data_IF_664215006466
#
_entry.id   IF_664215006466
#
_cell.length_a   1.000
_cell.length_b   1.000
_cell.length_c   1.000
_cell.angle_alpha   90.00
_cell.angle_beta   90.00
_cell.angle_gamma   90.00
#
_symmetry.space_group_name_H-M   'P 1'
#
loop_
_entity.id
_entity.type
_entity.pdbx_description
1 polymer ?
#
# COMPACT_ATOMS: atom_id res chain seq x y z
N UNK A 1 17.24 39.22 -30.47
CA UNK A 1 17.56 39.05 -28.75
C UNK A 1 16.18 38.89 -27.87
N UNK A 2 16.12 37.51 -27.79
CA UNK A 2 15.16 36.70 -27.13
C UNK A 2 15.26 36.64 -25.73
N UNK A 3 14.75 36.93 -25.05
CA UNK A 3 14.42 37.25 -23.33
C UNK A 3 14.28 35.99 -22.71
N UNK A 4 15.73 34.91 -22.87
CA UNK A 4 15.34 33.99 -21.78
C UNK A 4 15.35 34.41 -20.65
N UNK A 5 13.85 34.38 -20.07
CA UNK A 5 13.30 34.81 -18.92
C UNK A 5 13.63 33.03 -18.18
N UNK A 6 14.07 33.31 -16.82
CA UNK A 6 14.42 32.22 -16.20
C UNK A 6 13.18 32.23 -15.10
N UNK A 7 12.61 30.97 -15.83
CA UNK A 7 11.50 30.84 -15.20
C UNK A 7 11.43 30.19 -14.00
N UNK A 8 11.47 30.82 -12.73
CA UNK A 8 11.63 30.89 -10.60
C UNK A 8 10.87 29.28 -11.21
N UNK A 9 11.18 28.25 -10.55
CA UNK A 9 10.25 27.01 -10.49
C UNK A 9 8.93 27.21 -9.22
N UNK A 10 8.18 27.12 -9.84
CA UNK A 10 6.54 27.14 -9.25
C UNK A 10 7.28 26.47 -8.11
N UNK A 11 5.98 26.52 -6.82
CA UNK A 11 6.00 25.16 -6.32
C UNK A 11 6.34 23.65 -6.51
N UNK A 12 6.68 22.88 -6.42
CA UNK A 12 6.81 21.44 -7.05
C UNK A 12 5.14 20.78 -6.16
N UNK A 13 4.46 20.65 -7.17
CA UNK A 13 3.17 20.35 -7.39
C UNK A 13 2.84 19.28 -6.38
N UNK A 14 3.76 18.49 -5.64
CA UNK A 14 3.80 17.90 -4.35
C UNK A 14 3.25 18.24 -3.46
N UNK A 15 3.91 19.64 -3.01
CA UNK A 15 3.59 20.46 -2.06
C UNK A 15 1.97 21.00 -1.28
N UNK A 16 1.59 21.52 -2.60
CA UNK A 16 0.11 21.76 -2.59
C UNK A 16 -1.50 20.78 -2.01
N UNK A 17 -2.02 21.38 -1.12
CA UNK A 17 -2.98 20.75 -0.50
C UNK A 17 -3.91 20.51 -1.79
N UNK A 18 -4.15 21.37 -2.39
CA UNK A 18 -5.17 21.13 -3.28
C UNK A 18 -5.12 22.00 -5.42
N UNK A 19 -4.65 20.88 -5.82
CA UNK A 19 -4.15 22.00 -6.97
C UNK A 19 -5.15 22.52 -7.88
N UNK A 20 -4.74 24.18 -7.96
CA UNK A 20 -5.73 24.52 -9.43
C UNK A 20 -6.14 23.90 -10.56
N UNK A 21 -7.90 24.54 -10.80
CA UNK A 21 -8.03 23.39 -12.04
C UNK A 21 -7.05 24.02 -13.35
N UNK A 22 -6.42 25.13 -13.71
CA UNK A 22 -5.74 25.16 -14.48
C UNK A 22 -4.03 24.84 -14.93
N UNK A 23 -3.95 23.66 -13.54
CA UNK A 23 -2.77 23.16 -13.11
C UNK A 23 -3.29 21.51 -13.61
N UNK A 24 -4.42 21.06 -13.80
CA UNK A 24 -4.96 20.06 -14.39
C UNK A 24 -5.16 19.38 -16.04
N UNK A 25 -4.07 19.11 -16.67
CA UNK A 25 -4.70 18.55 -17.45
C UNK A 25 -4.24 17.11 -17.82
N UNK A 26 -4.06 16.27 -17.02
CA UNK A 26 -3.84 15.11 -17.31
C UNK A 26 -4.87 14.44 -18.45
N UNK A 27 -4.66 13.09 -18.68
CA UNK A 27 -5.74 12.08 -18.96
C UNK A 27 -5.54 10.91 -18.31
N UNK A 28 -7.36 10.27 -18.04
CA UNK A 28 -7.90 9.15 -17.71
C UNK A 28 -7.14 7.85 -17.79
N UNK A 29 -6.61 7.74 -19.14
CA UNK A 29 -5.61 6.69 -19.43
C UNK A 29 -4.29 6.74 -18.86
N UNK A 30 -3.64 7.72 -18.39
CA UNK A 30 -2.58 7.57 -17.77
C UNK A 30 -2.34 7.37 -16.34
N UNK A 31 -3.15 6.45 -15.83
CA UNK A 31 -3.64 6.62 -14.44
C UNK A 31 -3.57 4.65 -14.51
N UNK A 32 -3.85 4.18 -15.59
CA UNK A 32 -3.92 2.99 -15.67
C UNK A 32 -1.79 3.00 -15.55
N UNK A 33 -1.07 3.49 -17.00
CA UNK A 33 0.26 2.99 -16.80
C UNK A 33 0.57 3.53 -15.57
N UNK A 34 0.74 4.80 -15.02
CA UNK A 34 0.90 5.12 -13.44
C UNK A 34 0.90 4.07 -12.48
N UNK A 35 -0.39 3.43 -12.55
CA UNK A 35 -0.45 2.71 -11.35
C UNK A 35 -0.12 1.32 -11.74
N UNK A 36 0.40 0.55 -12.84
CA UNK A 36 1.25 -0.59 -13.84
C UNK A 36 2.08 0.24 -13.07
N UNK A 37 2.86 0.96 -13.24
CA UNK A 37 4.36 1.51 -12.91
C UNK A 37 4.78 1.48 -11.77
N UNK A 38 3.87 1.59 -10.81
CA UNK A 38 4.17 1.43 -9.30
C UNK A 38 4.39 0.23 -8.79
N UNK A 39 3.14 -0.84 -9.50
CA UNK A 39 2.51 -1.91 -8.59
C UNK A 39 3.53 -3.51 -9.69
N UNK A 40 4.23 -2.80 -10.73
CA UNK A 40 5.32 -3.98 -11.51
C UNK A 40 6.14 -4.14 -10.33
N UNK A 41 6.01 -4.63 -9.25
CA UNK A 41 7.58 -4.50 -8.48
C UNK A 41 7.46 -6.11 -8.04
N UNK A 42 8.67 -6.46 -7.77
CA UNK A 42 9.22 -8.00 -6.62
C UNK A 42 8.09 -8.11 -5.74
N UNK A 43 7.80 -7.33 -4.95
CA UNK A 43 6.60 -7.72 -3.64
C UNK A 43 5.46 -8.01 -4.10
N UNK A 44 5.05 -7.49 -5.22
CA UNK A 44 3.88 -8.29 -6.16
C UNK A 44 3.88 -9.92 -5.62
N UNK A 45 5.11 -9.95 -6.42
CA UNK A 45 5.63 -11.46 -6.65
C UNK A 45 5.25 -12.59 -5.70
N UNK A 46 5.98 -11.66 -4.72
CA UNK A 46 6.94 -12.77 -3.12
C UNK A 46 5.34 -12.41 -2.27
N UNK A 47 4.23 -11.66 -2.54
CA UNK A 47 2.75 -11.70 -1.75
C UNK A 47 1.82 -12.72 -3.01
N UNK A 48 2.26 -13.17 -3.57
CA UNK A 48 1.47 -14.57 -4.55
C UNK A 48 2.35 -15.60 -4.11
N UNK A 49 4.09 -15.67 -3.67
CA UNK A 49 4.24 -17.15 -3.22
C UNK A 49 3.76 -17.62 -1.50
N UNK A 50 3.75 -16.23 -0.88
CA UNK A 50 2.89 -16.34 0.75
C UNK A 50 1.37 -16.50 0.38
N UNK A 51 0.82 -16.32 -0.68
CA UNK A 51 -0.39 -17.01 -1.19
C UNK A 51 -0.72 -18.06 -1.05
N UNK A 52 0.41 -18.83 -1.93
CA UNK A 52 0.27 -20.20 -2.27
C UNK A 52 1.02 -20.74 -0.74
N UNK A 53 1.54 -20.07 -0.04
CA UNK A 53 2.11 -21.08 0.70
C UNK A 53 3.18 -21.86 1.01
N UNK A 54 4.00 -22.55 0.00
CA UNK A 54 4.90 -23.71 -0.48
C UNK A 54 4.28 -24.48 -0.25
N UNK A 55 4.78 -26.24 0.10
CA UNK A 55 4.58 -27.22 0.57
C UNK A 55 3.24 -27.15 2.09
N UNK A 56 3.10 -26.58 2.87
CA UNK A 56 2.32 -26.84 3.42
C UNK A 56 1.19 -25.33 3.47
N UNK A 57 1.20 -24.62 2.88
CA UNK A 57 -0.02 -23.47 1.89
C UNK A 57 -0.84 -24.29 1.18
N UNK A 58 -2.26 -23.64 1.02
CA UNK A 58 -3.46 -24.07 -0.25
C UNK A 58 -3.23 -24.18 -1.34
N UNK A 59 -1.22 -23.99 -1.71
CA UNK A 59 -1.29 -24.23 -3.39
C UNK A 59 -1.70 -23.13 -4.17
N UNK A 60 -1.56 -23.44 -5.49
CA UNK A 60 -1.71 -22.42 -6.69
C UNK A 60 -2.83 -22.48 -6.53
N UNK A 61 -3.85 -22.87 -7.19
CA UNK A 61 -5.94 -23.03 -7.20
C UNK A 61 -5.96 -22.26 -6.38
N UNK A 62 -5.94 -22.59 -4.82
CA UNK A 62 -6.50 -21.80 -3.78
C UNK A 62 -5.96 -20.67 -3.43
N UNK A 63 -4.89 -20.58 -3.82
CA UNK A 63 -4.40 -19.33 -2.98
C UNK A 63 -4.08 -18.25 -4.02
N UNK A 64 -4.02 -18.50 -5.27
CA UNK A 64 -4.23 -17.48 -6.39
C UNK A 64 -5.72 -17.20 -6.85
N UNK A 65 -6.80 -17.97 -6.26
CA UNK A 65 -8.11 -17.16 -6.19
C UNK A 65 -8.47 -16.66 -5.17
N UNK A 66 -7.72 -16.66 -3.95
CA UNK A 66 -8.01 -15.79 -2.64
C UNK A 66 -7.35 -14.76 -2.62
N UNK A 67 -6.17 -14.69 -3.54
CA UNK A 67 -5.71 -13.32 -3.65
C UNK A 67 -6.08 -12.47 -4.96
N UNK A 68 -7.10 -13.25 -5.75
CA UNK A 68 -7.51 -12.37 -6.83
C UNK A 68 -8.88 -12.06 -6.21
N UNK A 69 -9.36 -12.80 -5.81
CA UNK A 69 -10.68 -12.01 -5.16
C UNK A 69 -10.27 -10.54 -3.98
N UNK A 70 -9.57 -11.17 -3.65
CA UNK A 70 -9.09 -10.12 -2.68
C UNK A 70 -8.23 -8.69 -3.32
N UNK A 71 -7.58 -9.12 -3.97
CA UNK A 71 -7.03 -7.85 -5.10
C UNK A 71 -7.62 -7.04 -5.98
N UNK A 72 -9.02 -8.03 -6.30
CA UNK A 72 -10.27 -7.08 -7.18
C UNK A 72 -10.83 -6.57 -6.24
N UNK A 73 -11.60 -6.90 -5.01
CA UNK A 73 -12.21 -5.84 -4.10
C UNK A 73 -11.47 -4.79 -3.56
N UNK A 74 -9.83 -4.91 -3.25
CA UNK A 74 -9.27 -3.97 -2.73
C UNK A 74 -8.92 -2.74 -3.64
N UNK A 75 -8.55 -3.28 -5.36
CA UNK A 75 -8.90 -2.08 -6.02
C UNK A 75 -9.88 -1.22 -6.55
N UNK A 76 -11.00 -2.09 -6.15
CA UNK A 76 -12.33 -1.38 -6.35
C UNK A 76 -12.16 -0.32 -5.56
N UNK A 77 -12.24 -0.28 -4.17
CA UNK A 77 -11.94 0.55 -2.55
C UNK A 77 -10.76 1.26 -3.30
N UNK A 78 -10.08 1.29 -3.98
CA UNK A 78 -8.72 2.32 -4.30
C UNK A 78 -9.56 2.91 -5.59
N UNK A 79 -10.10 2.34 -6.76
CA UNK A 79 -10.48 2.91 -7.50
C UNK A 79 -12.02 4.10 -7.18
N UNK A 80 -12.65 3.53 -6.12
CA UNK A 80 -13.83 4.28 -6.11
C UNK A 80 -13.64 5.66 -5.27
N UNK A 81 -12.00 5.79 -4.21
CA UNK A 81 -11.31 6.77 -3.75
C UNK A 81 -10.89 7.81 -4.92
N UNK A 82 -10.52 7.46 -5.69
CA UNK A 82 -9.65 8.18 -6.89
C UNK A 82 -10.63 8.71 -7.59
N UNK A 83 -11.68 8.65 -7.87
CA UNK A 83 -12.81 9.49 -8.47
C UNK A 83 -12.81 10.71 -7.46
N UNK A 84 -12.52 11.17 -6.51
CA UNK A 84 -12.12 11.95 -5.65
C UNK A 84 -11.57 12.96 -6.13
N UNK A 85 -10.31 12.61 -6.37
CA UNK A 85 -8.91 13.46 -7.12
C UNK A 85 -9.44 14.24 -7.85
N UNK A 86 -9.89 14.41 -9.31
CA UNK A 86 -10.33 15.07 -10.00
C UNK A 86 -11.72 16.02 -9.34
N UNK A 87 -12.56 15.61 -8.67
CA UNK A 87 -13.75 16.52 -8.33
C UNK A 87 -13.13 17.55 -7.03
N UNK A 88 -11.81 17.03 -6.27
CA UNK A 88 -11.48 17.98 -5.36
C UNK A 88 -9.92 18.79 -5.60
N UNK A 89 -9.20 17.68 -6.32
CA UNK A 89 -7.68 18.73 -6.47
C UNK A 89 -7.30 18.44 -5.41
N UNK A 90 -7.78 17.55 -4.41
CA UNK A 90 -6.85 17.38 -3.60
C UNK A 90 -5.64 16.13 -3.44
N UNK A 91 -4.66 16.29 -2.86
CA UNK A 91 -3.95 15.02 -2.40
C UNK A 91 -4.51 14.07 -1.38
N UNK A 92 -4.24 12.71 -1.59
CA UNK A 92 -5.21 11.84 -0.83
C UNK A 92 -5.35 11.83 1.12
N UNK A 93 -4.14 12.21 1.60
CA UNK A 93 -3.40 12.76 2.60
C UNK A 93 -4.43 14.06 3.02
N UNK A 94 -4.17 14.87 2.17
CA UNK A 94 -5.44 16.01 2.90
C UNK A 94 -6.76 16.15 2.35
N UNK A 95 -6.95 14.91 1.80
CA UNK A 95 -8.55 14.87 1.25
C UNK A 95 -9.20 13.97 2.90
N UNK A 96 -8.37 12.93 3.38
CA UNK A 96 -8.65 12.75 4.91
C UNK A 96 -8.99 13.63 6.09
N UNK A 97 -8.37 14.93 5.59
CA UNK A 97 -9.37 15.49 6.33
C UNK A 97 -10.14 16.37 6.43
N UNK A 98 -10.82 16.32 5.16
CA UNK A 98 -12.81 16.10 4.94
C UNK A 98 -13.36 15.56 6.35
N UNK A 99 -12.95 13.99 6.68
CA UNK A 99 -13.82 13.10 8.12
C UNK A 99 -12.86 13.67 8.97
N UNK A 100 -11.21 14.21 8.98
CA UNK A 100 -10.28 13.94 10.51
C UNK A 100 -10.60 15.03 10.80
N UNK A 101 -10.80 16.23 10.23
CA UNK A 101 -10.09 17.31 10.23
C UNK A 101 -8.73 17.63 10.85
N UNK A 102 -8.50 18.66 11.55
CA UNK A 102 -6.78 18.62 12.26
C UNK A 102 -6.34 17.45 13.07
N UNK A 103 -7.00 16.63 13.46
CA UNK A 103 -6.68 15.29 13.94
C UNK A 103 -6.43 14.10 12.86
N UNK A 104 -6.44 14.66 11.89
CA UNK A 104 -5.96 13.70 10.55
C UNK A 104 -4.36 13.02 10.82
N UNK A 105 -3.81 14.01 12.02
CA UNK A 105 -2.61 13.49 12.08
C UNK A 105 -2.80 11.88 13.12
N UNK A 106 -3.48 11.43 13.45
CA UNK A 106 -3.71 9.79 14.32
C UNK A 106 -3.80 9.32 13.14
N UNK A 107 -4.00 8.77 11.70
CA UNK A 107 -4.51 8.10 10.62
C UNK A 107 -2.92 8.33 9.83
N UNK A 108 -2.35 9.49 10.15
CA UNK A 108 -1.11 9.86 9.40
C UNK A 108 -0.14 8.99 9.84
N UNK A 109 0.18 8.56 11.44
CA UNK A 109 0.88 7.92 12.34
C UNK A 109 1.12 6.43 12.08
N UNK A 110 -0.22 5.57 11.79
CA UNK A 110 -0.58 4.80 11.18
C UNK A 110 0.29 3.94 9.66
N UNK A 111 0.27 5.48 8.91
CA UNK A 111 0.72 6.03 7.68
C UNK A 111 2.12 5.66 7.73
N UNK A 112 2.83 6.39 8.42
CA UNK A 112 4.26 6.76 8.42
C UNK A 112 4.73 5.46 8.99
N UNK A 113 4.11 4.75 9.63
CA UNK A 113 4.64 3.00 10.65
C UNK A 113 4.76 2.10 9.80
N UNK A 114 3.37 2.09 8.72
CA UNK A 114 3.33 1.60 7.39
C UNK A 114 4.59 1.66 6.77
N UNK A 115 4.50 3.06 6.59
CA UNK A 115 5.85 3.05 5.43
C UNK A 115 7.24 2.65 5.62
N UNK A 116 7.22 3.10 6.62
CA UNK A 116 8.69 2.64 7.27
C UNK A 116 9.23 0.90 7.40
N UNK A 117 7.57 0.43 7.86
CA UNK A 117 7.55 -0.89 7.39
C UNK A 117 7.99 -1.71 6.49
N UNK A 118 7.71 -0.69 5.33
CA UNK A 118 7.20 -1.19 4.25
C UNK A 118 9.26 -0.67 3.62
N UNK A 119 9.52 0.23 3.87
CA UNK A 119 11.03 0.81 3.60
C UNK A 119 11.77 -0.80 3.81
N UNK A 120 11.96 -1.41 5.31
CA UNK A 120 12.49 -2.24 5.66
C UNK A 120 12.89 -3.36 4.85
N UNK A 121 11.55 -3.71 4.28
CA UNK A 121 10.83 -5.33 3.58
C UNK A 121 11.59 -4.49 2.18
N UNK A 122 11.58 -3.61 2.03
CA UNK A 122 12.35 -3.51 0.11
C UNK A 122 13.60 -3.79 0.56
N UNK A 123 13.78 -2.97 1.50
CA UNK A 123 15.21 -2.99 1.69
C UNK A 123 16.20 -4.35 2.15
N UNK A 124 15.21 -5.04 3.01
CA UNK A 124 15.66 -6.69 2.80
C UNK A 124 15.58 -7.50 1.27
N UNK A 125 14.48 -6.99 0.78
CA UNK A 125 14.47 -7.63 -0.69
C UNK A 125 15.28 -6.83 -1.67
N UNK A 126 16.06 -5.85 -1.58
CA UNK A 126 17.07 -5.03 -2.70
C UNK A 126 18.27 -5.78 -2.30
N UNK A 127 18.64 -5.94 -1.17
CA UNK A 127 19.76 -6.61 -0.53
C UNK A 127 19.83 -8.02 -0.84
N UNK A 128 18.44 -8.89 -0.84
CA UNK A 128 18.72 -10.43 -1.09
C UNK A 128 18.89 -10.31 -2.71
N UNK A 129 18.31 -9.42 -3.34
CA UNK A 129 18.35 -9.31 -5.11
C UNK A 129 19.75 -9.26 -5.52
N UNK A 130 20.71 -8.20 -4.39
CA UNK A 130 22.37 -7.45 -5.24
C UNK A 130 22.82 -8.51 -3.92
N UNK A 131 22.80 -9.31 -3.26
CA UNK A 131 23.78 -9.94 -2.22
C UNK A 131 23.94 -11.28 -3.18
N UNK A 132 22.53 -11.99 -3.54
CA UNK A 132 22.45 -12.85 -3.89
C UNK A 132 23.24 -12.86 -5.55
N UNK A 133 22.88 -11.57 -6.23
CA UNK A 133 23.14 -11.80 -7.50
C UNK A 133 25.02 -11.14 -8.16
N UNK A 134 25.35 -10.57 -7.26
CA UNK A 134 26.93 -10.22 -7.29
C UNK A 134 27.44 -11.06 -6.12
N UNK A 135 27.19 -11.85 -5.13
CA UNK A 135 27.98 -12.43 -4.53
C UNK A 135 28.87 -11.54 -3.32
N UNK A 136 28.08 -10.50 -2.98
CA UNK A 136 28.88 -9.59 -1.94
C UNK A 136 27.87 -9.71 -0.28
N UNK A 137 28.83 -9.30 0.53
CA UNK A 137 28.08 -9.08 1.83
C UNK A 137 26.97 -8.46 2.04
N UNK A 138 26.42 -9.02 2.76
CA UNK A 138 25.00 -8.07 3.65
C UNK A 138 24.63 -6.58 3.58
N UNK A 139 26.24 -5.92 4.07
CA UNK A 139 25.96 -4.55 4.73
C UNK A 139 26.60 -3.87 3.62
N UNK A 140 27.28 -4.52 2.35
CA UNK A 140 27.99 -3.81 1.07
C UNK A 140 26.61 -3.36 0.51
N UNK A 141 25.78 -4.91 -0.17
CA UNK A 141 24.39 -4.53 -0.46
C UNK A 141 23.55 -3.43 0.01
N UNK A 142 23.18 -3.57 1.60
CA UNK A 142 22.34 -2.55 1.73
C UNK A 142 22.71 -1.24 1.87
N UNK A 143 24.27 -1.16 2.20
CA UNK A 143 24.61 0.17 1.85
C UNK A 143 24.53 0.61 0.25
N UNK A 144 24.79 -0.08 -0.63
CA UNK A 144 23.80 0.24 -1.78
C UNK A 144 23.08 0.92 -2.24
N UNK A 145 22.23 -0.07 -1.49
CA UNK A 145 20.34 -0.20 -1.48
C UNK A 145 20.06 1.61 -1.45
N UNK A 146 20.88 1.39 0.13
CA UNK A 146 20.31 3.02 1.15
C UNK A 146 21.03 4.18 0.49
N UNK A 147 22.31 3.88 -0.34
CA UNK A 147 22.87 5.16 -0.85
C UNK A 147 22.03 5.46 -2.25
N UNK A 148 21.33 4.30 -3.19
CA UNK A 148 20.01 4.70 -4.12
C UNK A 148 19.48 5.89 -3.24
N UNK A 149 18.62 5.30 -2.40
CA UNK A 149 17.07 5.69 -1.93
C UNK A 149 17.68 6.90 -1.21
N UNK A 150 18.22 7.45 -0.37
CA UNK A 150 19.06 8.81 -0.24
C UNK A 150 19.37 9.62 -0.79
N UNK A 151 19.77 9.43 -2.36
CA UNK A 151 20.14 9.71 -3.50
C UNK A 151 18.51 10.50 -4.19
N UNK A 152 18.13 9.35 -4.37
CA UNK A 152 16.68 9.79 -4.97
C UNK A 152 15.97 10.33 -3.76
N UNK A 153 16.09 10.47 -2.94
CA UNK A 153 15.09 11.23 -1.55
C UNK A 153 15.72 13.01 -1.98
N UNK A 154 16.75 12.88 -2.03
CA UNK A 154 17.58 14.33 -1.87
C UNK A 154 17.55 15.38 -3.21
N UNK A 155 17.50 14.42 -4.41
CA UNK A 155 16.98 14.74 -5.98
C UNK A 155 15.69 15.17 -5.68
N UNK A 156 14.89 14.32 -4.93
CA UNK A 156 13.81 14.60 -5.26
C UNK A 156 12.45 14.31 -6.27
N UNK A 157 11.41 14.77 -6.36
CA UNK A 157 10.38 14.23 -7.44
C UNK A 157 10.95 14.32 -8.87
N UNK A 158 11.68 15.30 -9.04
CA UNK A 158 12.01 15.22 -10.92
C UNK A 158 13.09 13.92 -11.19
N UNK A 159 14.25 13.41 -10.23
CA UNK A 159 14.44 12.30 -10.16
C UNK A 159 13.94 11.03 -10.03
N UNK A 160 13.06 10.76 -9.40
CA UNK A 160 11.79 10.06 -8.82
C UNK A 160 10.74 9.49 -10.45
N UNK A 161 10.87 10.86 -10.81
CA UNK A 161 9.39 10.88 -12.47
C UNK A 161 10.41 10.03 -13.00
N UNK A 162 11.64 10.66 -13.43
CA UNK A 162 12.71 9.89 -14.58
C UNK A 162 13.08 8.38 -13.93
N UNK A 163 13.32 7.99 -12.81
CA UNK A 163 14.09 7.11 -12.35
C UNK A 163 12.50 5.60 -12.58
N UNK A 164 10.99 6.57 -11.70
CA UNK A 164 9.73 5.93 -12.23
C UNK A 164 10.09 5.28 -13.62
N UNK A 165 9.56 6.51 -14.60
CA UNK A 165 9.22 5.82 -16.09
C UNK A 165 10.32 4.77 -16.50
N UNK A 166 11.45 4.66 -16.20
CA UNK A 166 12.84 3.72 -16.97
C UNK A 166 12.51 2.67 -16.03
N UNK A 167 12.27 2.49 -14.88
CA UNK A 167 12.08 1.62 -14.56
C UNK A 167 10.97 0.74 -14.76
N UNK A 168 9.99 1.22 -14.17
CA UNK A 168 8.78 0.97 -14.60
C UNK A 168 8.72 -0.28 -16.03
N UNK A 169 9.09 0.70 -17.42
CA UNK A 169 9.53 0.10 -18.54
C UNK A 169 10.50 -1.22 -18.27
N UNK A 170 11.39 -1.31 -17.61
CA UNK A 170 12.52 -2.36 -17.94
C UNK A 170 11.78 -3.55 -16.83
N UNK A 171 11.05 -2.98 -15.74
CA UNK A 171 9.95 -3.99 -14.72
C UNK A 171 9.18 -4.54 -16.19
N UNK A 172 8.45 -4.01 -16.75
CA UNK A 172 7.46 -4.91 -17.70
C UNK A 172 8.04 -5.68 -18.59
N UNK A 173 9.09 -5.56 -19.33
CA UNK A 173 10.14 -6.32 -19.92
C UNK A 173 10.46 -7.72 -18.93
N UNK A 174 11.06 -7.34 -17.56
CA UNK A 174 11.62 -8.22 -17.04
C UNK A 174 10.04 -9.34 -16.67
N UNK A 175 9.17 -8.51 -15.88
CA UNK A 175 7.33 -9.76 -15.89
C UNK A 175 7.17 -10.21 -17.08
N UNK A 176 7.54 -9.61 -18.71
CA UNK A 176 7.40 -10.84 -19.59
C UNK A 176 8.38 -11.83 -19.48
N UNK A 177 9.80 -11.64 -19.30
CA UNK A 177 10.49 -12.89 -19.03
C UNK A 177 9.93 -13.88 -18.04
N UNK A 178 9.41 -13.10 -16.68
CA UNK A 178 9.17 -13.96 -15.55
C UNK A 178 7.90 -15.18 -16.58
N UNK A 179 6.91 -14.58 -16.94
CA UNK A 179 6.01 -15.21 -17.83
C UNK A 179 6.93 -16.38 -18.11
N UNK A 180 7.47 -16.11 -19.14
CA UNK A 180 8.37 -17.60 -20.10
C UNK A 180 8.79 -18.05 -18.62
N UNK A 181 9.69 -17.44 -17.68
CA UNK A 181 10.13 -18.98 -17.25
C UNK A 181 9.61 -19.64 -16.19
N UNK A 182 8.51 -18.90 -15.78
CA UNK A 182 7.05 -19.81 -14.85
C UNK A 182 6.67 -20.80 -15.71
N UNK A 183 6.19 -20.52 -17.05
CA UNK A 183 5.93 -21.64 -17.84
C UNK A 183 6.71 -22.88 -17.70
N UNK A 184 7.84 -22.26 -17.64
CA UNK A 184 8.66 -23.94 -17.76
C UNK A 184 8.60 -24.67 -16.37
N UNK A 185 8.00 -24.56 -15.51
CA UNK A 185 7.68 -24.76 -13.93
C UNK A 185 6.54 -25.24 -13.72
N UNK A 186 6.23 -26.78 -13.10
CA UNK A 186 4.91 -27.24 -12.88
C UNK A 186 4.79 -26.21 -11.35
N UNK A 187 3.68 -25.98 -10.86
CA UNK A 187 3.62 -25.61 -9.32
C UNK A 187 4.16 -26.65 -8.80
N UNK A 188 3.83 -26.41 -7.06
CA UNK A 188 3.96 -27.43 -5.97
C UNK A 188 2.81 -27.94 -5.83
N UNK A 189 2.46 -29.75 -6.16
CA UNK A 189 1.00 -30.33 -5.45
C UNK A 189 0.57 -29.44 -4.50
N UNK A 190 -0.77 -28.87 -4.47
CA UNK A 190 -1.64 -28.89 -3.18
C UNK A 190 -1.14 -29.98 -2.22
N UNK A 191 -1.36 -29.74 -0.74
CA UNK A 191 -1.46 -30.80 0.33
C UNK A 191 -2.88 -31.30 -0.25
N UNK A 192 -3.15 -32.45 -0.36
CA UNK A 192 -4.01 -33.55 -0.45
C UNK A 192 -5.11 -32.95 0.60
N UNK A 193 -6.31 -32.17 0.27
CA UNK A 193 -7.07 -32.01 1.48
C UNK A 193 -8.27 -32.95 1.25
N UNK A 194 -8.26 -34.14 2.28
CA UNK A 194 -9.71 -34.61 2.61
C UNK A 194 -10.73 -33.79 2.97
N UNK A 195 -11.44 -33.11 2.19
CA UNK A 195 -13.13 -32.91 2.11
C UNK A 195 -13.11 -31.60 1.84
N UNK A 196 -12.68 -31.18 0.85
CA UNK A 196 -13.18 -29.42 0.17
C UNK A 196 -12.26 -28.21 0.46
N UNK A 197 -12.72 -26.94 0.17
CA UNK A 197 -11.99 -25.64 0.46
C UNK A 197 -11.52 -25.42 1.69
N UNK A 198 -10.15 -25.46 1.87
CA UNK A 198 -9.09 -25.08 3.12
C UNK A 198 -9.82 -23.55 3.26
N UNK A 199 -11.17 -22.75 4.32
CA UNK A 199 -11.30 -21.88 4.34
C UNK A 199 -10.42 -20.85 5.01
N UNK A 200 -9.29 -21.42 6.08
CA UNK A 200 -8.62 -20.40 6.71
C UNK A 200 -7.37 -20.32 6.05
N UNK A 201 -6.70 -21.11 5.13
CA UNK A 201 -5.78 -20.78 3.97
C UNK A 201 -6.19 -20.12 2.73
N UNK A 202 -7.68 -20.34 2.28
CA UNK A 202 -8.15 -19.21 1.30
C UNK A 202 -8.61 -17.89 1.90
N UNK A 203 -8.97 -17.29 2.94
CA UNK A 203 -9.34 -16.39 3.73
C UNK A 203 -8.14 -15.69 3.97
N UNK A 204 -7.05 -16.39 4.33
CA UNK A 204 -5.62 -15.43 4.57
C UNK A 204 -4.87 -15.07 2.87
N UNK A 205 -5.22 -16.23 2.00
CA UNK A 205 -5.06 -15.73 0.90
C UNK A 205 -6.01 -14.55 0.44
N UNK A 206 -7.21 -14.58 0.44
CA UNK A 206 -7.78 -13.28 0.43
C UNK A 206 -7.74 -11.75 1.02
N UNK A 207 -7.15 -11.85 2.24
CA UNK A 207 -6.21 -10.88 3.09
C UNK A 207 -5.30 -10.04 2.50
N UNK A 208 -4.58 -11.39 2.02
CA UNK A 208 -3.00 -10.92 1.35
C UNK A 208 -3.38 -9.92 0.06
N UNK A 209 -4.12 -10.54 -0.91
CA UNK A 209 -4.52 -10.01 -2.06
C UNK A 209 -5.50 -7.93 -2.32
N UNK A 210 -6.26 -8.44 -0.93
CA UNK A 210 -7.10 -7.59 -0.28
C UNK A 210 -6.41 -6.25 -0.08
N UNK A 211 -5.32 -6.71 1.40
CA UNK A 211 -4.30 -5.97 1.51
C UNK A 211 -3.43 -5.07 1.08
N UNK A 212 -2.61 -5.92 0.09
CA UNK A 212 -1.33 -4.97 -1.07
C UNK A 212 -2.46 -4.20 -1.99
N UNK A 213 -3.65 -4.35 -2.14
CA UNK A 213 -4.47 -3.16 -2.81
C UNK A 213 -4.99 -2.02 -2.07
N UNK A 214 -5.86 -2.34 -0.91
CA UNK A 214 -6.46 -1.62 -0.13
C UNK A 214 -5.58 -0.49 0.67
N UNK A 215 -4.46 -1.03 0.87
CA UNK A 215 -3.27 0.16 1.52
C UNK A 215 -3.06 1.16 0.75
N UNK A 216 -3.32 1.05 -0.53
CA UNK A 216 -3.16 2.18 -1.97
C UNK A 216 -4.70 2.87 -1.93
N UNK A 217 -5.70 3.16 -1.09
CA UNK A 217 -6.28 3.81 -0.92
C UNK A 217 -5.96 5.28 0.16
N UNK A 218 -4.66 5.35 0.89
CA UNK A 218 -3.89 6.17 1.47
C UNK A 218 -3.28 6.90 0.09
N UNK A 219 -3.14 6.47 -1.16
CA UNK A 219 -2.61 7.28 -1.64
C UNK A 219 -3.47 8.02 -3.28
N UNK A 220 -4.31 7.12 -2.98
CA UNK A 220 -5.49 6.82 -4.55
C UNK A 220 -5.82 8.44 -5.15
N UNK A 221 -5.81 9.15 -4.42
CA UNK A 221 -6.18 10.92 -5.15
C UNK A 221 -4.90 11.59 -5.66
N UNK A 222 -3.47 10.77 -4.86
CA UNK A 222 -2.20 11.46 -5.48
C UNK A 222 -2.09 11.40 -6.94
N UNK A 223 -2.37 10.23 -7.60
CA UNK A 223 -2.10 10.19 -9.39
C UNK A 223 -3.39 10.68 -9.99
N UNK A 224 -4.76 10.85 -9.21
CA UNK A 224 -5.60 11.47 -9.88
C UNK A 224 -6.12 12.94 -10.35
N UNK A 225 -5.60 13.46 -8.72
CA UNK A 225 -6.14 14.60 -8.92
C UNK A 225 -5.35 15.55 -10.03
N UNK A 226 -4.68 15.23 -10.63
CA UNK A 226 -3.92 16.08 -11.71
C UNK A 226 -4.93 15.80 -13.11
N UNK A 227 -6.10 15.69 -12.93
CA UNK A 227 -7.06 15.32 -14.16
C UNK A 227 -8.35 16.21 -14.01
N UNK A 228 -8.58 16.95 -15.16
CA UNK A 228 -9.46 18.18 -15.18
C UNK A 228 -10.65 17.75 -14.35
N UNK A 229 -11.37 18.67 -13.81
CA UNK A 229 -12.41 18.49 -12.56
C UNK A 229 -13.73 17.88 -13.13
N UNK A 230 -14.09 17.97 -14.51
CA UNK A 230 -14.78 17.44 -15.53
C UNK A 230 -14.73 15.96 -15.75
N UNK A 231 -13.70 15.30 -15.45
CA UNK A 231 -13.44 13.79 -16.38
C UNK A 231 -14.32 12.99 -15.45
N UNK A 232 -15.26 12.54 -16.29
CA UNK A 232 -15.91 11.18 -15.74
C UNK A 232 -15.48 10.61 -14.73
N UNK A 233 -15.97 10.06 -13.76
CA UNK A 233 -16.25 9.14 -12.37
C UNK A 233 -15.97 7.79 -13.21
N UNK A 234 -17.01 7.32 -14.16
CA UNK A 234 -16.62 6.42 -14.59
C UNK A 234 -15.73 5.81 -15.30
N UNK A 235 -14.51 6.82 -16.25
CA UNK A 235 -13.48 6.74 -17.08
C UNK A 235 -12.17 6.93 -15.67
N UNK A 236 -12.21 7.33 -14.67
CA UNK A 236 -11.49 7.36 -13.38
C UNK A 236 -11.48 5.80 -12.72
N UNK A 237 -12.84 5.43 -12.71
CA UNK A 237 -12.79 4.43 -12.04
C UNK A 237 -12.13 3.07 -12.52
N UNK A 238 -12.59 3.08 -13.91
CA UNK A 238 -12.05 2.10 -14.48
C UNK A 238 -10.82 2.04 -15.14
N UNK A 239 -9.79 2.91 -15.13
CA UNK A 239 -8.97 3.55 -15.61
C UNK A 239 -7.64 3.00 -14.34
N UNK A 240 -8.13 3.06 -13.29
CA UNK A 240 -7.45 3.13 -12.04
C UNK A 240 -7.47 1.49 -11.64
N UNK A 241 -8.81 0.91 -11.73
CA UNK A 241 -9.27 -0.34 -11.70
C UNK A 241 -8.01 -1.23 -12.81
N UNK A 242 -8.53 -1.28 -13.72
CA UNK A 242 -7.48 -1.61 -15.03
C UNK A 242 -5.67 -1.46 -14.72
N UNK A 243 -5.31 -0.77 -14.45
CA UNK A 243 -3.94 -0.20 -13.95
C UNK A 243 -3.21 -0.85 -12.73
N UNK A 244 -4.19 -1.11 -11.74
CA UNK A 244 -4.10 -2.07 -10.17
C UNK A 244 -4.39 -3.29 -10.48
N UNK A 245 -4.93 -4.02 -11.28
CA UNK A 245 -5.79 -5.45 -10.77
C UNK A 245 -4.81 -6.10 -11.97
N UNK A 246 -4.77 -5.68 -12.93
CA UNK A 246 -3.61 -6.30 -14.20
C UNK A 246 -2.64 -6.99 -13.41
N UNK A 247 -1.28 -5.51 -13.13
CA UNK A 247 -0.04 -6.18 -12.58
C UNK A 247 -0.14 -6.95 -11.25
N UNK A 248 -1.15 -6.50 -10.65
CA UNK A 248 -1.08 -7.56 -8.98
C UNK A 248 -1.68 -8.92 -9.75
N UNK A 249 -2.54 -9.49 -10.19
CA UNK A 249 -3.13 -10.46 -10.79
C UNK A 249 -1.92 -11.49 -11.44
N UNK A 250 -1.10 -10.06 -12.66
CA UNK A 250 -0.21 -11.13 -12.92
C UNK A 250 1.00 -11.65 -12.49
N UNK A 251 1.33 -11.01 -11.90
CA UNK A 251 2.70 -10.53 -10.92
C UNK A 251 2.59 -11.60 -9.69
N UNK A 252 1.28 -11.55 -9.14
CA UNK A 252 0.83 -12.43 -7.83
C UNK A 252 0.70 -13.98 -8.10
N UNK A 253 -0.40 -14.14 -9.40
CA UNK A 253 -0.16 -15.38 -10.02
C UNK A 253 1.18 -16.07 -10.57
N UNK A 254 2.36 -15.26 -11.03
CA UNK A 254 3.49 -16.01 -11.27
C UNK A 254 4.16 -16.61 -9.99
N UNK A 255 4.19 -15.19 -9.06
CA UNK A 255 4.37 -15.99 -7.73
C UNK A 255 3.65 -17.26 -6.86
N UNK A 256 2.57 -17.18 -6.47
CA UNK A 256 1.89 -18.16 -6.48
C UNK A 256 1.88 -19.21 -7.34
N UNK A 257 2.04 -19.54 -8.61
CA UNK A 257 2.33 -21.00 -9.38
C UNK A 257 3.80 -21.53 -9.68
N UNK A 258 4.80 -20.45 -9.02
CA UNK A 258 6.30 -20.88 -8.27
C UNK A 258 6.44 -20.81 -7.21
N UNK A 259 5.39 -20.93 -6.35
CA UNK A 259 5.47 -20.80 -4.83
C UNK A 259 6.52 -22.17 -4.19
N UNK A 260 7.02 -22.48 -3.58
CA UNK A 260 7.80 -23.47 -2.93
C UNK A 260 8.57 -22.44 -1.30
N UNK A 261 9.08 -23.67 -0.59
CA UNK A 261 9.56 -23.62 0.68
C UNK A 261 10.57 -22.83 0.71
N UNK A 262 11.38 -23.22 -0.45
CA UNK A 262 12.64 -22.31 -0.57
C UNK A 262 12.77 -20.99 -0.98
N UNK A 263 11.70 -20.85 -2.37
CA UNK A 263 11.09 -19.11 -2.71
C UNK A 263 11.02 -18.67 -1.45
N UNK A 264 10.06 -19.44 -0.22
CA UNK A 264 9.72 -18.08 0.90
C UNK A 264 10.84 -17.85 1.75
N UNK A 265 11.83 -18.69 1.55
CA UNK A 265 13.17 -18.36 2.04
C UNK A 265 13.91 -17.67 1.72
N UNK A 266 13.93 -17.83 0.13
CA UNK A 266 14.75 -17.10 -0.75
C UNK A 266 14.30 -16.21 -2.14
N UNK A 267 13.05 -15.73 -1.62
CA UNK A 267 11.79 -15.09 -3.19
C UNK A 267 13.46 -14.65 -4.17
N UNK A 268 14.25 -13.92 -4.29
CA UNK A 268 15.24 -13.80 -5.42
C UNK A 268 16.12 -14.64 -5.65
N UNK A 269 16.12 -15.52 -5.08
CA UNK A 269 17.38 -16.47 -5.76
C UNK A 269 16.03 -17.46 -6.37
N UNK A 270 14.56 -17.38 -6.58
CA UNK A 270 13.61 -17.66 -7.28
C UNK A 270 13.42 -17.24 -8.15
N UNK A 271 13.61 -15.91 -8.35
CA UNK A 271 13.63 -15.31 -9.43
C UNK A 271 14.84 -15.41 -10.42
N UNK A 272 15.96 -15.76 -9.94
CA UNK A 272 17.04 -15.60 -10.70
C UNK A 272 16.79 -16.96 -11.26
N UNK A 273 16.32 -18.29 -10.45
CA UNK A 273 16.16 -19.69 -11.19
C UNK A 273 14.58 -19.31 -12.21
N UNK A 274 13.77 -18.39 -12.33
CA UNK A 274 13.14 -18.46 -13.16
C UNK A 274 13.22 -17.77 -14.98
N UNK A 275 14.14 -16.33 -14.17
CA UNK A 275 15.12 -16.22 -15.66
C UNK A 275 16.18 -16.28 -15.93
N UNK A 276 16.23 -17.92 -15.48
CA UNK A 276 17.84 -18.74 -16.14
C UNK A 276 18.97 -18.69 -15.68
N UNK A 277 19.40 -18.10 -14.64
CA UNK A 277 20.63 -17.73 -14.36
C UNK A 277 21.43 -16.86 -15.26
N UNK A 278 22.80 -16.36 -14.53
CA UNK A 278 24.01 -16.00 -15.71
C UNK A 278 23.76 -14.69 -15.70
N UNK A 279 24.12 -13.54 -16.59
CA UNK A 279 24.57 -12.28 -16.54
C UNK A 279 23.25 -11.57 -16.61
N UNK A 280 22.29 -11.94 -17.47
CA UNK A 280 21.24 -11.46 -17.93
C UNK A 280 20.08 -11.26 -16.87
N UNK A 281 19.89 -12.16 -15.92
CA UNK A 281 19.46 -12.91 -14.86
C UNK A 281 20.02 -11.52 -13.66
N UNK A 282 21.31 -11.70 -14.15
CA UNK A 282 21.79 -10.32 -12.58
C UNK A 282 21.83 -9.45 -13.16
N UNK A 283 22.14 -8.58 -14.34
CA UNK A 283 21.44 -7.45 -14.71
C UNK A 283 20.11 -7.16 -14.25
N UNK A 284 19.01 -8.20 -14.28
CA UNK A 284 17.51 -8.03 -13.49
C UNK A 284 17.28 -7.88 -12.56
N UNK A 285 18.01 -8.95 -11.93
CA UNK A 285 18.09 -8.91 -10.30
C UNK A 285 18.86 -7.47 -9.49
N UNK A 286 19.88 -7.21 -10.33
CA UNK A 286 20.16 -5.61 -9.78
C UNK A 286 18.98 -4.33 -10.01
N UNK A 287 18.57 -4.37 -11.43
CA UNK A 287 17.24 -3.36 -11.47
C UNK A 287 16.35 -4.17 -10.57
N UNK A 288 16.15 -4.76 -10.46
CA UNK A 288 15.08 -5.27 -9.35
C UNK A 288 15.47 -4.59 -8.02
N UNK A 289 16.80 -4.31 -7.67
CA UNK A 289 16.92 -3.97 -6.15
C UNK A 289 17.07 -2.25 -6.08
N UNK A 290 17.68 -1.87 -7.56
CA UNK A 290 17.51 -0.28 -8.04
C UNK A 290 15.89 0.22 -8.00
N UNK A 291 15.12 -0.67 -8.16
CA UNK A 291 13.68 -0.72 -8.41
C UNK A 291 13.37 0.02 -6.55
N UNK A 292 13.31 -1.17 -6.01
CA UNK A 292 13.12 -1.16 -4.57
C UNK A 292 13.79 -0.16 -3.78
N UNK A 293 15.00 0.09 -3.83
CA UNK A 293 15.41 1.59 -3.77
C UNK A 293 14.81 2.78 -3.72
N UNK A 294 14.28 2.49 -5.28
CA UNK A 294 13.37 3.83 -5.79
C UNK A 294 12.01 3.83 -5.28
N UNK A 295 11.30 2.95 -5.06
CA UNK A 295 10.18 2.92 -4.35
C UNK A 295 10.49 3.22 -3.33
N UNK A 296 10.98 2.67 -1.72
CA UNK A 296 11.35 3.45 -0.80
C UNK A 296 11.70 5.16 -0.49
N UNK A 297 12.20 5.05 -2.09
CA UNK A 297 12.31 6.84 -2.04
C UNK A 297 11.25 7.79 -1.95
N UNK A 298 9.80 6.80 -3.07
CA UNK A 298 8.91 7.92 -2.43
C UNK A 298 8.06 7.23 -1.76
N UNK A 299 8.17 6.28 -0.57
CA UNK A 299 7.82 6.18 0.92
C UNK A 299 8.17 6.80 1.69
N UNK A 300 9.36 7.19 1.70
CA UNK A 300 10.20 8.01 2.60
C UNK A 300 9.47 9.87 2.18
N UNK A 301 9.64 9.76 0.92
CA UNK A 301 9.00 11.11 0.28
C UNK A 301 7.64 11.55 0.90
N UNK A 302 6.79 10.20 0.81
CA UNK A 302 5.56 10.69 1.31
C UNK A 302 5.30 10.71 2.98
N UNK A 303 5.97 10.09 3.51
CA UNK A 303 5.90 10.11 4.71
C UNK A 303 6.98 11.64 5.24
N UNK A 304 7.96 12.25 4.70
CA UNK A 304 8.30 13.36 4.70
C UNK A 304 7.32 14.46 4.65
N UNK A 305 6.47 14.07 3.87
CA UNK A 305 5.55 15.53 3.65
C UNK A 305 4.34 15.04 5.04
N UNK A 306 3.68 13.83 5.21
CA UNK A 306 2.95 14.02 6.45
C UNK A 306 3.25 14.67 7.50
N UNK A 307 4.80 14.34 7.61
CA UNK A 307 5.48 14.75 8.94
C UNK A 307 5.23 16.26 8.92
N UNK A 308 5.73 16.69 7.77
CA UNK A 308 5.56 18.33 7.91
C UNK A 308 3.93 18.86 8.00
N UNK A 309 3.12 18.01 7.17
CA UNK A 309 1.11 18.58 7.61
C UNK A 309 0.68 18.29 9.20
N UNK A 310 1.75 17.14 9.86
CA UNK A 310 2.19 17.11 11.10
C UNK A 310 2.66 18.06 12.28
N UNK A 311 3.19 19.11 11.22
CA UNK A 311 3.69 20.65 11.96
C UNK A 311 4.72 20.41 12.38
N UNK A 312 5.86 19.30 12.33
CA UNK A 312 6.96 19.27 11.78
C UNK A 312 7.86 20.61 11.44
N UNK A 313 8.42 21.17 11.67
CA UNK A 313 8.97 22.33 11.14
C UNK A 313 10.97 22.12 10.40
N UNK A 314 10.98 20.97 10.42
CA UNK A 314 11.95 20.66 9.71
C UNK A 314 12.17 20.57 8.04
N UNK A 315 13.04 20.68 7.15
CA UNK A 315 12.91 20.67 5.76
C UNK A 315 12.59 18.86 5.25
N UNK A 316 11.79 19.03 4.51
CA UNK A 316 10.80 17.89 4.28
C UNK A 316 11.93 17.00 3.93
N UNK A 317 13.35 16.84 3.54
CA UNK A 317 14.26 16.24 2.83
C UNK A 317 14.96 15.54 4.84
N UNK A 318 14.54 16.39 5.47
CA UNK A 318 15.50 16.09 6.92
C UNK A 318 14.22 14.84 7.60
N UNK A 319 13.34 15.00 7.29
CA UNK A 319 12.12 14.26 7.51
C UNK A 319 12.29 13.00 6.87
N UNK A 320 12.39 13.07 5.55
CA UNK A 320 12.59 11.86 4.55
C UNK A 320 13.69 11.02 4.78
N UNK A 321 14.57 11.64 5.36
CA UNK A 321 16.28 11.15 5.66
C UNK A 321 15.90 10.42 7.33
N UNK A 322 15.32 10.81 8.08
CA UNK A 322 15.00 10.14 9.30
C UNK A 322 13.95 9.13 8.93
N UNK A 323 12.93 9.04 8.00
CA UNK A 323 12.20 7.89 7.45
C UNK A 323 12.98 6.59 7.43
N UNK A 324 13.72 7.20 6.59
CA UNK A 324 14.91 6.24 5.87
C UNK A 324 15.79 5.26 6.93
N UNK A 325 16.39 6.80 7.88
CA UNK A 325 17.08 5.59 8.88
C UNK A 325 16.15 4.69 10.07
N UNK A 326 14.75 5.04 10.30
CA UNK A 326 13.55 4.07 11.02
C UNK A 326 13.91 3.14 10.11
N UNK A 327 13.76 2.99 8.74
CA UNK A 327 13.27 1.83 7.62
C UNK A 327 14.69 1.08 7.82
N UNK A 328 15.56 1.26 7.34
CA UNK A 328 16.88 0.48 7.91
C UNK A 328 17.23 0.37 9.42
N UNK A 329 16.82 0.73 9.95
CA UNK A 329 17.20 0.19 11.44
C UNK A 329 16.00 -0.93 11.76
N UNK A 330 15.37 -0.97 11.35
CA UNK A 330 13.93 -1.87 11.13
C UNK A 330 14.53 -3.19 10.23
N UNK A 331 15.13 -2.95 9.35
CA UNK A 331 15.49 -3.80 7.99
C UNK A 331 16.91 -4.72 9.38
N UNK A 332 17.79 -3.68 9.68
CA UNK A 332 18.78 -4.11 10.60
C UNK A 332 18.30 -5.54 11.45
N UNK A 333 16.99 -5.14 12.32
CA UNK A 333 16.67 -5.93 13.25
C UNK A 333 16.10 -7.21 12.52
N UNK A 334 15.22 -7.02 11.81
CA UNK A 334 14.29 -8.09 11.23
C UNK A 334 15.10 -9.29 9.77
N UNK A 335 16.47 -9.02 9.73
CA UNK A 335 17.61 -9.62 9.18
C UNK A 335 17.24 -11.06 9.05
N UNK A 336 17.48 -11.55 10.42
CA UNK A 336 17.21 -13.00 10.24
C UNK A 336 15.61 -12.83 10.53
N UNK A 337 14.58 -12.57 10.28
CA UNK A 337 13.26 -13.08 10.31
C UNK A 337 12.55 -13.60 8.31
N UNK A 338 12.46 -15.13 8.54
CA UNK A 338 12.09 -15.36 7.32
C UNK A 338 11.41 -14.37 6.18
N UNK A 339 11.56 -14.40 5.05
CA UNK A 339 11.42 -12.79 3.82
C UNK A 339 9.83 -13.53 3.95
N UNK A 340 9.32 -14.49 3.67
CA UNK A 340 7.86 -14.81 3.74
C UNK A 340 6.82 -14.19 4.51
N UNK A 341 7.79 -14.64 5.85
CA UNK A 341 7.14 -14.14 6.97
C UNK A 341 6.58 -12.97 7.75
N UNK A 342 7.75 -12.04 7.35
CA UNK A 342 7.91 -10.88 7.66
C UNK A 342 6.78 -10.05 6.12
N UNK A 343 6.89 -10.49 5.01
CA UNK A 343 6.12 -10.06 3.69
C UNK A 343 4.51 -10.16 4.32
N UNK A 344 4.09 -11.16 4.88
CA UNK A 344 2.73 -11.35 5.38
C UNK A 344 2.71 -10.42 6.67
N UNK A 345 3.50 -10.53 7.81
CA UNK A 345 2.77 -9.51 9.00
C UNK A 345 2.97 -7.91 8.04
N UNK A 346 3.90 -7.40 7.08
CA UNK A 346 3.91 -6.13 6.89
C UNK A 346 2.89 -5.68 5.93
N UNK A 347 2.77 -6.52 5.14
CA UNK A 347 1.40 -6.61 4.27
C UNK A 347 -0.09 -6.44 4.62
N UNK A 348 -0.16 -7.00 5.36
CA UNK A 348 -1.62 -7.68 6.46
C UNK A 348 -1.79 -6.45 7.38
N UNK A 349 -0.50 -5.64 7.99
CA UNK A 349 -0.33 -4.72 8.87
C UNK A 349 -0.93 -3.42 8.02
N UNK A 350 -0.83 -3.37 6.92
CA UNK A 350 -0.91 -1.48 6.15
C UNK A 350 -2.10 -1.97 5.86
N UNK A 351 -3.22 -3.37 5.74
CA UNK A 351 -4.53 -3.21 5.37
C UNK A 351 -5.56 -3.02 6.46
N UNK A 352 -4.37 -3.55 7.55
CA UNK A 352 -5.32 -3.51 8.86
C UNK A 352 -6.01 -1.93 9.31
N UNK A 353 -5.02 -0.81 9.23
CA UNK A 353 -5.35 0.32 9.65
C UNK A 353 -5.93 1.32 8.53
N UNK A 354 -5.84 0.56 7.04
CA UNK A 354 -6.17 1.17 5.98
C UNK A 354 -7.79 1.23 6.20
N UNK A 355 -8.09 -0.12 5.97
CA UNK A 355 -9.53 -0.50 6.10
C UNK A 355 -10.39 0.14 7.14
N UNK A 356 -10.10 0.83 8.78
CA UNK A 356 -11.39 1.22 9.30
C UNK A 356 -11.14 2.76 8.75
N UNK A 357 -9.30 3.01 8.54
CA UNK A 357 -9.93 4.51 7.65
C UNK A 357 -10.36 4.77 6.30
N UNK A 358 -10.53 3.28 5.73
CA UNK A 358 -11.16 3.56 4.36
C UNK A 358 -13.21 3.41 4.95
N UNK A 359 -13.22 3.12 5.69
CA UNK A 359 -14.90 3.19 6.14
C UNK A 359 -15.24 4.20 6.77
N UNK A 360 -14.15 5.31 7.46
CA UNK A 360 -14.51 6.47 7.83
C UNK A 360 -14.63 7.50 6.58
N UNK A 361 -13.64 6.98 5.49
CA UNK A 361 -13.17 8.44 4.82
C UNK A 361 -14.48 8.00 3.65
N UNK A 362 -15.10 6.96 3.34
CA UNK A 362 -15.96 6.79 2.10
C UNK A 362 -17.15 7.67 2.53
N UNK A 363 -18.08 7.27 3.76
CA UNK A 363 -19.04 7.55 4.49
C UNK A 363 -18.63 9.20 4.24
N UNK A 364 -17.98 9.83 4.60
CA UNK A 364 -17.85 10.91 4.61
C UNK A 364 -17.80 11.63 3.23
N UNK A 365 -17.26 10.89 2.18
CA UNK A 365 -17.18 11.14 0.82
C UNK A 365 -18.90 10.93 -0.24
N UNK A 366 -19.22 9.95 0.34
CA UNK A 366 -20.64 9.90 -0.37
C UNK A 366 -21.60 10.54 0.58
N UNK A 367 -21.66 11.18 1.68
CA UNK A 367 -22.13 12.10 2.41
C UNK A 367 -22.02 13.36 1.82
N UNK A 368 -21.01 13.87 1.26
CA UNK A 368 -20.59 14.95 0.19
C UNK A 368 -21.09 14.83 -1.60
N UNK A 369 -20.94 14.02 -1.50
CA UNK A 369 -21.36 13.70 -3.36
C UNK A 369 -22.05 14.91 -4.05
N UNK A 370 -22.97 15.21 -3.25
CA UNK A 370 -24.27 16.23 -3.93
C UNK A 370 -23.60 17.86 -3.56
N UNK A 371 -22.45 17.89 -2.91
CA UNK A 371 -21.97 19.30 -2.55
C UNK A 371 -21.56 19.99 -3.91
N UNK A 372 -21.48 21.17 -3.54
CA UNK A 372 -21.15 22.09 -4.94
C UNK A 372 -19.45 22.73 -4.24
N UNK A 373 -18.96 22.27 -3.09
CA UNK A 373 -17.69 22.53 -2.74
C UNK A 373 -17.17 21.54 -1.74
N UNK A 374 -17.29 20.27 -2.66
CA UNK A 374 -16.50 19.13 -1.81
C UNK A 374 -15.42 19.21 -0.21
N UNK A 375 -14.39 19.62 -1.43
CA UNK A 375 -13.29 19.83 -0.40
C UNK A 375 -13.60 20.95 0.79
N UNK A 376 -13.96 21.88 1.14
CA UNK A 376 -14.74 21.99 2.22
C UNK A 376 -13.95 21.58 3.65
N UNK A 377 -13.40 22.31 4.23
CA UNK A 377 -13.27 21.02 5.47
C UNK A 377 -14.43 21.92 6.49
N UNK A 378 -15.03 20.64 7.07
CA UNK A 378 -15.80 20.83 7.95
C UNK A 378 -15.56 21.09 9.42
N UNK A 379 -16.12 22.18 10.34
CA UNK A 379 -15.87 22.32 11.51
C UNK A 379 -16.07 21.07 12.30
N UNK A 380 -15.54 20.54 13.19
CA UNK A 380 -16.02 19.75 14.67
C UNK A 380 -17.01 18.84 14.44
N UNK A 381 -16.05 17.64 13.45
CA UNK A 381 -16.54 16.05 13.18
C UNK A 381 -15.31 15.72 13.39
N UNK A 382 -14.06 15.87 13.48
CA UNK A 382 -12.61 15.23 14.24
C UNK A 382 -12.90 14.35 14.78
N UNK A 383 -13.64 14.69 16.30
CA UNK A 383 -13.65 13.25 17.13
C UNK A 383 -14.47 12.44 16.80
N UNK A 384 -15.54 12.21 16.17
CA UNK A 384 -15.84 11.54 15.75
C UNK A 384 -15.48 10.31 14.84
N UNK A 385 -14.55 10.64 14.01
CA UNK A 385 -14.16 10.20 12.58
C UNK A 385 -12.76 9.26 13.21
N UNK A 386 -11.84 10.23 14.52
CA UNK A 386 -10.54 9.42 15.43
C UNK A 386 -11.43 8.43 15.81
N UNK A 387 -12.26 8.90 16.65
CA UNK A 387 -13.17 7.66 17.64
C UNK A 387 -13.34 6.32 16.64
N UNK A 388 -13.88 6.56 15.90
CA UNK A 388 -14.80 5.54 14.74
C UNK A 388 -13.51 4.61 14.39
N UNK A 389 -12.24 5.47 13.73
CA UNK A 389 -10.86 4.68 13.36
C UNK A 389 -10.38 3.97 14.18
N UNK A 390 -10.34 4.72 15.82
CA UNK A 390 -9.48 3.86 16.59
C UNK A 390 -10.37 2.61 17.20
N UNK A 391 -11.41 2.80 17.09
CA UNK A 391 -12.42 1.51 18.00
C UNK A 391 -12.43 0.53 17.22
N UNK A 392 -12.27 0.79 15.47
CA UNK A 392 -12.56 -0.15 14.83
C UNK A 392 -11.51 -0.61 14.55
N UNK A 393 -10.64 -0.21 15.04
CA UNK A 393 -8.98 -0.35 14.72
C UNK A 393 -8.30 -1.61 16.01
N UNK A 394 -8.85 -1.58 17.23
CA UNK A 394 -9.20 -2.41 18.24
C UNK A 394 -10.02 -3.53 18.00
N UNK A 395 -11.05 -3.29 17.45
CA UNK A 395 -12.56 -4.41 17.29
C UNK A 395 -11.73 -5.33 16.13
N UNK A 396 -11.02 -5.01 14.85
CA UNK A 396 -10.76 -5.38 13.86
C UNK A 396 -9.59 -6.75 14.52
N UNK A 397 -8.88 -6.74 15.56
CA UNK A 397 -7.56 -7.29 15.48
C UNK A 397 -7.95 -8.72 16.13
N UNK A 398 -9.08 -9.14 16.76
CA UNK A 398 -9.55 -10.64 17.14
C UNK A 398 -9.59 -11.54 15.32
N UNK A 399 -9.60 -10.58 14.39
CA UNK A 399 -9.88 -11.16 13.21
C UNK A 399 -9.12 -11.35 12.34
N UNK A 400 -7.56 -10.23 12.80
CA UNK A 400 -6.30 -11.04 12.55
C UNK A 400 -5.49 -12.24 12.24
N UNK A 401 -4.81 -12.65 11.27
CA UNK A 401 -4.34 -13.42 11.26
C UNK A 401 -2.16 -13.40 10.76
N UNK A 402 -2.23 -12.40 11.35
CA UNK A 402 -0.32 -12.13 10.93
C UNK A 402 0.25 -13.34 11.83
N UNK A 403 1.49 -13.77 11.21
CA UNK A 403 2.41 -14.65 12.02
C UNK A 403 2.62 -14.12 12.90
N UNK A 404 3.17 -12.95 13.12
CA UNK A 404 3.38 -12.31 14.57
C UNK A 404 2.69 -12.30 15.36
N UNK A 405 1.59 -11.42 14.89
CA UNK A 405 0.37 -11.23 16.16
C UNK A 405 -0.28 -12.95 16.78
N UNK A 406 0.11 -14.20 15.96
CA UNK A 406 -0.03 -15.75 16.36
C UNK A 406 1.09 -15.51 17.39
N UNK A 407 2.07 -15.22 16.56
CA UNK A 407 3.74 -15.90 17.91
C UNK A 407 3.09 -14.90 19.39
N UNK A 408 2.91 -14.00 19.03
CA UNK A 408 2.66 -13.27 20.51
C UNK A 408 1.49 -13.56 21.47
N UNK A 409 0.57 -14.06 20.65
CA UNK A 409 -1.00 -14.47 21.31
C UNK A 409 -0.71 -15.95 21.88
N UNK A 410 0.44 -16.39 21.64
CA UNK A 410 1.29 -17.92 22.07
C UNK A 410 2.08 -17.61 23.52
N UNK A 411 3.27 -16.58 22.98
CA UNK A 411 4.27 -16.34 23.90
C UNK A 411 3.96 -15.61 25.46
N UNK A 412 2.31 -14.90 24.90
CA UNK A 412 2.09 -13.49 25.85
C UNK A 412 0.30 -13.75 26.32
N UNK A 413 -0.28 -14.80 26.74
CA UNK A 413 -1.69 -15.14 26.42
C UNK A 413 -2.08 -13.74 27.34
N UNK A 414 -1.47 -13.54 28.23
CA UNK A 414 -1.89 -12.34 28.73
C UNK A 414 -0.98 -10.92 28.50
N UNK A 415 -1.01 -10.15 27.62
CA UNK A 415 -2.39 -9.19 27.51
C UNK A 415 -2.93 -9.79 25.76
N UNK A 416 -2.03 -10.88 25.07
CA UNK A 416 -2.09 -10.91 23.95
C UNK A 416 -3.34 -11.75 22.95
N UNK A 417 -3.44 -12.79 24.34
CA UNK A 417 -4.52 -13.64 24.05
C UNK A 417 -5.94 -13.16 22.34
N UNK A 418 -6.31 -12.16 22.87
CA UNK A 418 -7.18 -11.51 21.52
C UNK A 418 -6.67 -11.68 20.07
N UNK A 419 -5.62 -11.17 19.97
CA UNK A 419 -5.21 -10.62 18.99
C UNK A 419 -5.36 -12.36 17.73
N UNK A 420 -5.84 -12.41 16.64
CA UNK A 420 -6.31 -13.09 16.22
C UNK A 420 -7.23 -14.27 16.72
N UNK A 421 -8.13 -14.63 17.77
CA UNK A 421 -8.61 -15.34 18.63
C UNK A 421 -9.84 -15.25 17.71
N UNK A 422 -10.71 -14.57 17.10
CA UNK A 422 -11.33 -15.41 16.09
C UNK A 422 -11.27 -15.76 14.98
N UNK A 423 -10.03 -15.31 14.77
CA UNK A 423 -9.36 -15.83 13.15
C UNK A 423 -8.81 -17.00 13.58
N UNK A 424 -8.38 -17.99 14.75
CA UNK A 424 -7.89 -18.72 15.27
C UNK A 424 -9.41 -19.39 15.44
N UNK A 425 -10.20 -19.24 16.26
CA UNK A 425 -11.46 -19.86 16.93
C UNK A 425 -12.54 -20.22 15.53
N UNK A 426 -12.48 -19.41 14.61
CA UNK A 426 -13.98 -19.84 13.94
C UNK A 426 -13.51 -19.55 12.21
N UNK A 427 -12.35 -19.76 11.98
CA UNK A 427 -12.15 -18.94 10.30
C UNK A 427 -10.81 -19.89 10.43
N UNK A 428 -10.63 -21.08 10.79
CA UNK A 428 -9.38 -21.84 10.29
C UNK A 428 -8.63 -21.29 10.51
N UNK A 429 -7.83 -20.47 11.01
CA UNK A 429 -6.54 -19.14 10.46
C UNK A 429 -6.94 -18.31 9.63
N UNK A 430 -7.89 -18.32 9.01
CA UNK A 430 -8.13 -17.06 8.14
C UNK A 430 -8.32 -15.60 8.31
N UNK A 431 -8.08 -14.64 7.73
CA UNK A 431 -7.87 -13.35 7.74
C UNK A 431 -8.98 -12.76 7.24
N UNK A 432 -10.07 -11.53 8.26
CA UNK A 432 -11.11 -11.01 7.78
C UNK A 432 -10.94 -9.72 8.35
N UNK A 433 -9.94 -9.08 9.20
CA UNK A 433 -9.35 -8.28 9.78
C UNK A 433 -9.91 -6.70 9.38
N UNK A 434 -9.54 -6.86 7.73
CA UNK A 434 -9.97 -5.62 6.96
C UNK A 434 -11.05 -5.13 6.35
N UNK A 435 -12.22 -6.85 6.30
CA UNK A 435 -13.21 -6.45 6.36
C UNK A 435 -14.03 -5.53 6.59
N UNK A 436 -13.71 -6.45 8.27
CA UNK A 436 -14.35 -6.08 9.80
C UNK A 436 -14.00 -4.61 9.69
N UNK A 437 -13.04 -4.36 9.66
CA UNK A 437 -12.08 -2.79 9.39
C UNK A 437 -12.85 -2.05 8.97
N UNK A 438 -12.73 -2.27 7.69
CA UNK A 438 -13.93 -1.36 6.82
C UNK A 438 -15.51 -0.96 7.23
N UNK A 439 -15.70 -2.33 7.71
CA UNK A 439 -17.62 -2.19 8.11
C UNK A 439 -17.24 -1.16 9.55
N UNK A 440 -16.55 -1.73 10.22
CA UNK A 440 -16.81 -1.14 11.96
C UNK A 440 -16.42 0.47 11.26
N UNK A 441 -15.75 0.40 10.84
CA UNK A 441 -14.97 2.15 10.65
C UNK A 441 -16.63 3.08 9.59
N UNK A 442 -16.52 2.33 9.05
CA UNK A 442 -17.99 3.01 8.14
C UNK A 442 -19.29 3.20 9.04
N UNK A 443 -19.53 2.35 10.14
CA UNK A 443 -20.95 1.73 11.17
C UNK A 443 -20.45 3.29 12.16
N UNK A 444 -19.42 2.45 12.48
CA UNK A 444 -18.96 3.76 13.90
C UNK A 444 -18.90 4.96 13.48
N UNK A 445 -18.59 5.29 12.46
CA UNK A 445 -18.43 6.42 12.08
C UNK A 445 -19.63 7.12 11.67
N UNK A 446 -20.79 6.86 10.77
CA UNK A 446 -22.04 7.13 10.52
C UNK A 446 -22.54 7.26 12.12
N UNK A 447 -22.62 6.34 12.95
CA UNK A 447 -23.68 7.10 14.36
C UNK A 447 -22.88 8.13 15.47
N UNK A 448 -21.06 7.97 15.12
CA UNK A 448 -20.64 9.17 16.32
C UNK A 448 -21.31 10.54 15.49
N UNK A 449 -21.14 10.29 14.20
CA UNK A 449 -21.29 11.21 13.83
C UNK A 449 -22.81 12.23 13.73
N UNK A 450 -23.73 11.19 13.85
CA UNK A 450 -25.05 11.25 14.37
C UNK A 450 -25.24 12.07 15.71
N UNK A 451 -24.32 10.90 16.44
CA UNK A 451 -24.67 11.56 18.03
C UNK A 451 -23.97 13.12 18.14
N UNK A 452 -22.72 13.47 17.43
CA UNK A 452 -22.22 14.61 17.44
C UNK A 452 -23.28 15.91 17.21
N UNK A 453 -24.10 15.51 16.38
CA UNK A 453 -24.97 16.82 16.33
C UNK A 453 -26.01 16.83 17.67
N UNK A 454 -25.44 17.99 18.82
CA UNK A 454 -26.54 18.49 19.16
C UNK A 454 -27.72 19.51 18.30
N UNK A 455 -28.78 18.87 18.65
CA UNK A 455 -29.99 19.98 18.27
C UNK A 455 -29.81 21.52 18.59
N UNK A 456 -29.25 22.14 16.92
CA UNK A 456 -28.76 23.57 17.11
C UNK A 456 -30.23 23.93 17.90
N UNK A 457 -30.42 24.80 18.97
CA UNK A 457 -31.52 25.94 19.44
C UNK A 457 -31.57 26.72 17.87
N UNK A 458 -32.09 26.22 17.10
CA UNK A 458 -32.06 27.89 16.16
C UNK A 458 -33.01 28.87 17.18
N UNK A 459 -31.43 30.17 17.66
CA UNK A 459 -31.90 30.93 17.47
C UNK A 459 -32.51 31.79 16.49
N UNK A 460 -34.25 31.97 16.52
CA UNK A 460 -34.78 32.63 15.66
C UNK A 460 -34.50 34.01 16.22
N UNK A 461 -33.91 34.76 15.32
CA UNK A 461 -33.65 36.13 15.59
C UNK A 461 -35.18 36.82 16.07
N UNK A 462 -34.82 37.36 17.27
CA UNK A 462 -36.40 38.10 17.79
C UNK A 462 -36.95 39.44 16.89
N UNK A 463 -37.63 39.34 16.18
CA UNK A 463 -38.67 40.97 16.51
C UNK A 463 -38.71 42.30 17.12
N UNK A 464 -37.74 42.75 17.45
CA UNK A 464 -37.90 44.30 17.60
C UNK A 464 -37.79 45.04 16.70
#
# INVERSE_FOLDING_TARGET
>A
MSDSSTAVAGPEIGDEIRLDESARDGSPRSLAAAWAGVLLAPGTIITGMVAAGGSAGPGFVVGFAGLALGTIIGTICVAGISIWGPRTGMAQMPLGRLAFGALNVVPQIFLIASLIAYDALNDLFGVDALASSLNIPFIVALTAVVAIEVTVVVFGVRLMRVLGTIISTIMLVISIWLIFGASQVAPDPAPATEGGLPVGPFLLAVGLGLSVSISWCVQACDLSRVLPAHTSPARVFAWVLIGMTLPLLVLGGIGAWTSTDAALDNPMGRVDELLGGGTAATIALVTLGVSLATANAFNDFSAGLSLKQMGLRFPRVVCSLFVTACGVTLALISRNTQLGQLTSDIVLFAGYYTAPWFGVVIVELILRWSEPRPWMIPAGRARAAVAAFLVSFVLLLPFTATPLGNQLAADYPFPCAWLGWASRAFLDGGDLAYVMGAIFGAVFYALFRRMGRRPGTVTVPGSA
#
